data_IF_049967351200
#
_entry.id   IF_049967351200
#
_cell.length_a   1.000
_cell.length_b   1.000
_cell.length_c   1.000
_cell.angle_alpha   90.00
_cell.angle_beta   90.00
_cell.angle_gamma   90.00
#
_symmetry.space_group_name_H-M   'P 1'
#
loop_
_entity.id
_entity.type
_entity.pdbx_description
1 polymer ?
#
# COMPACT_ATOMS: atom_id res chain seq x y z
N UNK A 1 -7.98 34.41 5.32
CA UNK A 1 -8.11 33.22 5.83
C UNK A 1 -9.11 32.44 4.76
N UNK A 2 -8.63 31.83 3.74
CA UNK A 2 -9.19 31.14 2.46
C UNK A 2 -7.76 30.23 2.26
N UNK A 3 -7.72 29.26 2.51
CA UNK A 3 -6.59 28.20 1.66
C UNK A 3 -7.06 26.58 2.57
N UNK A 4 -8.62 26.47 1.83
CA UNK A 4 -9.08 24.81 2.01
C UNK A 4 -9.32 24.79 0.83
N UNK A 5 -8.68 23.16 0.35
CA UNK A 5 -9.80 22.72 -0.73
C UNK A 5 -9.18 23.22 -2.25
N UNK A 6 -7.53 22.92 -2.62
CA UNK A 6 -7.64 22.51 -3.75
C UNK A 6 -5.94 21.81 -4.10
N UNK A 7 -6.09 20.51 -3.75
CA UNK A 7 -4.32 20.05 -4.04
C UNK A 7 -4.38 19.41 -5.70
N UNK A 8 -5.57 20.07 -6.71
CA UNK A 8 -5.06 19.44 -8.53
C UNK A 8 -3.64 19.35 -8.50
N UNK A 9 -3.68 18.18 -8.39
CA UNK A 9 -1.86 17.80 -8.44
C UNK A 9 -2.27 17.80 -9.86
N UNK A 10 -1.65 18.74 -10.89
CA UNK A 10 -1.05 18.49 -12.29
C UNK A 10 0.15 17.83 -12.70
N UNK A 11 0.12 16.45 -12.56
CA UNK A 11 1.19 15.58 -12.79
C UNK A 11 0.40 15.10 -13.91
N UNK A 12 1.17 14.97 -15.33
CA UNK A 12 0.61 14.58 -16.29
C UNK A 12 0.54 12.77 -16.20
N UNK A 13 0.93 12.72 -14.86
CA UNK A 13 0.76 11.18 -14.71
C UNK A 13 -0.90 10.93 -13.62
N UNK A 14 -1.79 10.45 -13.85
CA UNK A 14 -2.09 9.96 -13.13
C UNK A 14 -2.66 8.86 -12.88
N UNK A 15 -1.82 8.15 -11.90
CA UNK A 15 -1.83 6.87 -11.54
C UNK A 15 -2.83 5.87 -11.50
N UNK A 16 -4.28 6.35 -11.37
CA UNK A 16 -5.38 5.89 -11.10
C UNK A 16 -6.18 5.35 -12.23
N UNK A 17 -5.29 6.50 -13.73
CA UNK A 17 -6.17 6.43 -14.85
C UNK A 17 -6.16 5.04 -15.64
N UNK A 18 -7.42 4.58 -16.23
CA UNK A 18 -7.79 3.52 -16.17
C UNK A 18 -7.93 2.00 -15.68
N UNK A 19 -8.01 2.83 -14.31
CA UNK A 19 -8.23 1.15 -13.17
C UNK A 19 -10.21 1.51 -12.95
N UNK A 20 -10.50 0.17 -13.07
CA UNK A 20 -11.73 0.25 -12.57
C UNK A 20 -11.53 0.96 -10.69
N UNK A 21 -13.42 1.44 -10.77
CA UNK A 21 -13.08 1.81 -8.79
C UNK A 21 -13.21 1.02 -7.89
N UNK A 22 -13.52 -0.38 -8.04
CA UNK A 22 -12.67 -0.85 -6.94
C UNK A 22 -11.13 -1.17 -7.14
N UNK A 23 -10.35 -1.35 -7.94
CA UNK A 23 -8.87 -1.13 -7.80
C UNK A 23 -9.00 0.30 -7.57
N UNK A 24 -9.58 1.72 -7.87
CA UNK A 24 -8.67 2.59 -7.40
C UNK A 24 -9.45 2.64 -5.52
N UNK A 25 -10.30 2.28 -5.17
CA UNK A 25 -10.45 1.77 -3.55
C UNK A 25 -9.48 1.28 -3.39
N UNK A 26 -9.01 0.61 -3.59
CA UNK A 26 -7.88 -0.20 -2.84
C UNK A 26 -6.36 0.25 -3.10
N UNK A 27 -6.40 0.94 -4.08
CA UNK A 27 -5.65 2.02 -4.34
C UNK A 27 -5.04 3.20 -3.22
N UNK A 28 -6.64 3.60 -2.75
CA UNK A 28 -6.69 4.75 -1.82
C UNK A 28 -5.69 3.99 -0.21
N UNK A 29 -6.65 3.31 0.08
CA UNK A 29 -6.55 2.52 1.16
C UNK A 29 -5.28 1.84 1.38
N UNK A 30 -4.79 1.15 0.46
CA UNK A 30 -2.90 1.33 0.35
C UNK A 30 -2.08 2.46 0.66
N UNK A 31 -2.40 3.43 -0.27
CA UNK A 31 -1.76 5.37 -0.41
C UNK A 31 -2.17 5.25 1.11
N UNK A 32 -3.09 5.26 1.45
CA UNK A 32 -3.20 6.39 3.28
C UNK A 32 -2.77 5.35 3.72
N UNK A 33 -2.38 4.04 4.34
CA UNK A 33 -1.96 3.22 4.89
C UNK A 33 -0.13 3.46 4.63
N UNK A 34 0.13 3.52 3.28
CA UNK A 34 2.04 3.55 3.22
C UNK A 34 2.29 5.07 3.65
N UNK A 35 0.94 6.06 3.85
CA UNK A 35 1.34 7.84 3.97
C UNK A 35 1.50 7.52 5.56
N UNK A 36 0.81 6.88 6.06
CA UNK A 36 0.23 7.39 7.76
C UNK A 36 1.66 6.21 8.50
N UNK A 37 1.45 4.77 7.95
CA UNK A 37 2.19 3.63 8.85
C UNK A 37 3.42 3.56 8.66
N UNK A 38 4.47 4.01 7.34
CA UNK A 38 5.22 3.26 6.68
C UNK A 38 6.44 4.44 6.38
N UNK A 39 5.83 5.88 5.94
CA UNK A 39 6.20 7.03 5.27
C UNK A 39 6.86 7.87 6.35
N UNK A 40 6.43 7.39 7.54
CA UNK A 40 7.08 8.65 8.85
C UNK A 40 8.23 7.45 9.26
N UNK A 41 8.40 6.24 9.04
CA UNK A 41 9.10 5.22 9.69
C UNK A 41 10.01 5.23 9.22
N UNK A 42 9.90 5.04 7.36
CA UNK A 42 10.63 4.34 6.63
C UNK A 42 12.35 4.78 6.81
N UNK A 43 12.59 5.70 7.02
CA UNK A 43 14.18 6.17 7.61
C UNK A 43 14.92 5.50 8.71
N UNK A 44 14.31 5.62 10.05
CA UNK A 44 14.61 4.92 11.21
C UNK A 44 14.69 3.01 11.04
N UNK A 45 13.98 2.75 10.32
CA UNK A 45 13.54 1.15 9.89
C UNK A 45 14.76 0.70 9.14
N UNK A 46 15.20 1.95 7.92
CA UNK A 46 16.60 1.16 7.40
C UNK A 46 18.00 2.12 8.22
N UNK A 47 17.81 2.96 8.98
CA UNK A 47 18.72 3.31 9.59
C UNK A 47 19.34 2.14 10.41
N UNK A 48 18.36 1.77 11.12
CA UNK A 48 18.20 0.59 12.46
C UNK A 48 18.61 -0.77 11.79
N UNK A 49 17.93 -1.20 11.01
CA UNK A 49 17.88 -2.40 10.57
C UNK A 49 16.84 -3.22 10.83
N UNK A 50 15.85 -2.07 11.05
CA UNK A 50 14.47 -2.50 12.15
C UNK A 50 13.47 -3.59 11.34
N UNK A 51 13.19 -4.15 11.49
CA UNK A 51 11.93 -5.25 11.07
C UNK A 51 10.26 -5.03 11.63
N UNK A 52 9.90 -4.04 11.10
CA UNK A 52 8.48 -3.44 11.71
C UNK A 52 7.65 -4.24 11.42
N UNK A 53 7.21 -5.64 12.55
CA UNK A 53 6.41 -6.60 13.47
C UNK A 53 4.76 -6.05 13.27
N UNK A 54 4.47 -4.83 13.65
CA UNK A 54 3.23 -4.43 14.67
C UNK A 54 2.99 -4.22 13.53
N UNK A 55 3.56 -2.92 12.44
CA UNK A 55 3.01 -2.31 11.08
C UNK A 55 2.46 -3.45 10.53
N UNK A 56 3.20 -4.50 10.19
CA UNK A 56 3.04 -5.71 9.27
C UNK A 56 2.07 -6.15 10.01
N UNK A 57 1.48 -6.72 10.90
CA UNK A 57 -0.05 -6.70 11.26
C UNK A 57 -1.31 -5.67 10.68
N UNK A 58 -0.80 -4.53 10.96
CA UNK A 58 -1.46 -3.96 10.55
C UNK A 58 -2.16 -3.87 9.25
N UNK A 59 -0.82 -4.28 8.20
CA UNK A 59 -1.07 -4.53 7.22
C UNK A 59 -2.02 -5.37 6.88
N UNK A 60 -1.82 -6.66 7.42
CA UNK A 60 -2.87 -7.92 7.23
C UNK A 60 -4.21 -7.08 7.77
N UNK A 61 -4.63 -7.13 8.88
CA UNK A 61 -5.22 -6.90 8.89
C UNK A 61 -6.41 -6.10 7.50
N UNK A 62 -5.60 -5.28 7.01
CA UNK A 62 -6.12 -4.91 5.90
C UNK A 62 -5.99 -5.75 4.40
N UNK A 63 -5.99 -6.50 5.04
CA UNK A 63 -6.03 -7.89 3.57
C UNK A 63 -4.94 -7.57 2.80
N UNK A 64 -3.34 -7.02 3.23
CA UNK A 64 -2.21 -6.64 2.33
C UNK A 64 -1.34 -8.01 2.41
N UNK A 65 -1.58 -8.64 3.79
CA UNK A 65 -0.64 -10.05 4.01
C UNK A 65 -0.87 -11.17 3.27
N UNK A 66 -1.84 -11.54 2.54
CA UNK A 66 -2.42 -12.60 1.46
C UNK A 66 -3.81 -12.12 0.43
N UNK A 67 -2.94 -10.80 0.00
CA UNK A 67 -4.15 -10.93 -1.64
C UNK A 67 -4.43 -11.34 -2.41
N UNK A 68 -3.93 -12.74 -2.98
CA UNK A 68 -4.11 -13.48 -3.69
C UNK A 68 -4.43 -15.11 -3.27
N UNK A 69 -4.38 -15.25 -2.09
CA UNK A 69 -4.63 -16.48 -1.07
C UNK A 69 -6.52 -16.52 -1.18
N UNK A 70 -6.96 -17.86 -1.53
CA UNK A 70 -8.73 -17.22 -1.71
C UNK A 70 -9.10 -17.53 -0.17
N UNK A 71 -9.68 -16.81 0.31
CA UNK A 71 -10.91 -16.76 1.06
C UNK A 71 -11.06 -17.66 1.98
N UNK A 72 -10.96 -18.70 1.96
CA UNK A 72 -11.10 -20.24 2.28
C UNK A 72 -9.76 -20.34 3.34
N UNK A 73 -8.82 -20.06 2.87
CA UNK A 73 -7.70 -19.69 3.67
C UNK A 73 -7.30 -18.41 4.47
N UNK A 74 -7.95 -17.60 4.94
CA UNK A 74 -8.10 -16.16 5.10
C UNK A 74 -7.39 -15.35 4.10
N UNK A 75 -7.49 -15.02 2.98
CA UNK A 75 -6.86 -14.54 2.01
C UNK A 75 -8.05 -13.97 1.01
N UNK A 76 -7.52 -13.10 0.59
CA UNK A 76 -8.37 -11.70 -0.05
C UNK A 76 -8.96 -12.08 -1.67
N UNK A 77 -7.85 -13.33 -2.22
CA UNK A 77 -8.77 -13.40 -3.48
C UNK A 77 -8.90 -12.70 -4.61
N UNK A 78 -7.63 -11.59 -4.90
CA UNK A 78 -7.86 -10.67 -5.10
C UNK A 78 -6.93 -10.95 -6.68
N UNK A 79 -7.36 -9.84 -7.95
CA UNK A 79 -6.11 -10.35 -8.61
C UNK A 79 -5.05 -9.74 -9.09
N UNK A 80 -4.34 -10.24 -9.76
CA UNK A 80 -2.65 -9.93 -9.71
C UNK A 80 -2.68 -7.97 -10.27
N UNK A 81 -3.29 -7.56 -10.46
CA UNK A 81 -3.65 -6.06 -11.10
C UNK A 81 -4.04 -5.62 -9.17
N UNK A 82 -5.38 -5.90 -8.57
CA UNK A 82 -4.97 -5.07 -7.08
C UNK A 82 -3.66 -5.51 -6.38
N UNK A 83 -3.16 -6.13 -6.14
CA UNK A 83 -1.99 -6.80 -5.74
C UNK A 83 -0.72 -5.84 -6.52
N UNK A 84 -0.61 -5.74 -7.60
CA UNK A 84 0.13 -4.41 -8.23
C UNK A 84 0.00 -3.39 -7.92
N UNK A 85 -0.92 -3.03 -7.49
CA UNK A 85 -1.68 -1.49 -7.07
C UNK A 85 -1.56 -1.22 -6.00
N UNK A 86 -1.57 -2.53 -4.76
CA UNK A 86 -1.04 -2.13 -3.35
C UNK A 86 -0.01 -2.38 -3.28
N UNK A 87 1.28 -2.72 -3.76
CA UNK A 87 2.18 -2.81 -3.82
C UNK A 87 3.31 -1.50 -4.37
N UNK A 88 2.55 -0.81 -5.78
CA UNK A 88 2.62 0.34 -5.86
C UNK A 88 2.78 1.54 -4.46
N UNK A 89 1.17 1.64 -4.18
CA UNK A 89 1.15 2.57 -3.23
C UNK A 89 2.02 2.33 -1.44
N UNK A 90 2.40 1.18 -2.05
CA UNK A 90 3.06 0.43 -0.37
C UNK A 90 4.42 1.12 -0.22
N UNK A 91 5.19 1.01 -2.18
CA UNK A 91 6.37 1.04 -1.93
C UNK A 91 6.55 2.83 -2.14
N UNK A 92 5.46 3.36 -2.38
CA UNK A 92 5.68 4.97 -2.27
C UNK A 92 6.05 4.92 -0.35
N UNK A 93 5.59 4.29 0.23
CA UNK A 93 5.55 4.47 1.66
C UNK A 93 7.30 4.25 2.01
N UNK A 94 7.43 2.71 1.88
CA UNK A 94 8.67 2.17 2.14
C UNK A 94 8.95 1.20 1.52
N UNK A 95 9.83 1.30 0.34
CA UNK A 95 10.48 0.56 -0.91
C UNK A 95 10.67 -0.99 -0.34
N UNK A 96 11.37 -0.62 0.55
CA UNK A 96 12.19 -2.51 1.31
C UNK A 96 11.19 -3.18 1.81
N UNK A 97 10.26 -2.37 2.80
CA UNK A 97 8.74 -3.20 3.16
C UNK A 97 7.99 -3.79 2.70
N UNK A 98 8.01 -2.94 1.16
CA UNK A 98 7.02 -3.34 0.55
C UNK A 98 7.63 -4.92 -0.28
N UNK A 99 9.12 -4.57 -0.77
CA UNK A 99 9.93 -5.78 -0.83
C UNK A 99 9.42 -6.99 -0.98
N UNK A 100 9.57 -6.91 1.00
CA UNK A 100 9.17 -7.97 1.34
C UNK A 100 8.17 -8.47 1.54
N UNK A 101 7.00 -7.62 1.75
CA UNK A 101 5.48 -7.94 1.61
C UNK A 101 5.22 -8.53 0.40
N UNK A 102 5.78 -7.99 -0.68
CA UNK A 102 5.46 -8.96 -1.96
C UNK A 102 6.24 -10.30 -1.67
N UNK A 103 7.29 -10.70 -1.51
CA UNK A 103 7.42 -12.04 -1.07
C UNK A 103 6.91 -12.78 -0.39
N UNK A 104 6.80 -11.95 1.00
CA UNK A 104 5.27 -12.88 1.99
C UNK A 104 4.34 -13.31 1.04
N UNK A 105 3.78 -12.65 0.11
CA UNK A 105 2.29 -13.03 -0.37
C UNK A 105 2.78 -14.78 -1.49
N UNK A 106 4.11 -14.88 -1.63
CA UNK A 106 4.30 -15.63 -2.85
C UNK A 106 4.74 -16.81 -2.75
#
# INVERSE_FOLDING_TARGET
MICESFTLSITCVVASLGLDADVVEVQKVARDFARREMYPNMAKWDQEEYFPVEMMRHAGDLGFGAIYCQEDFGGCGRSRLHASVIFEQLAAGCVSTAAYMSIHNM
#
